data_IF_437823069327
#
_entry.id   IF_437823069327
#
_cell.length_a   1.000
_cell.length_b   1.000
_cell.length_c   1.000
_cell.angle_alpha   90.00
_cell.angle_beta   90.00
_cell.angle_gamma   90.00
#
_symmetry.space_group_name_H-M   'P 1'
#
loop_
_entity.id
_entity.type
_entity.pdbx_description
1 polymer ?
#
# COMPACT_ATOMS: atom_id res chain seq x y z
N UNK A 1 43.46 -34.06 -28.97
CA UNK A 1 41.92 -33.01 -28.78
C UNK A 1 42.49 -31.32 -29.06
N UNK A 2 42.05 -31.45 -30.21
CA UNK A 2 42.01 -30.26 -30.44
C UNK A 2 41.03 -28.75 -29.92
N UNK A 3 41.54 -27.57 -28.95
CA UNK A 3 40.48 -27.25 -28.65
C UNK A 3 40.77 -26.03 -29.49
N UNK A 4 39.14 -25.65 -29.71
CA UNK A 4 38.48 -24.96 -30.51
C UNK A 4 38.86 -23.43 -30.05
N UNK A 5 39.42 -22.60 -30.69
CA UNK A 5 40.10 -21.01 -30.18
C UNK A 5 38.70 -20.06 -29.94
N UNK A 6 37.75 -20.87 -30.32
CA UNK A 6 36.06 -19.66 -29.95
C UNK A 6 35.36 -21.19 -29.38
N UNK A 7 36.04 -20.82 -27.91
CA UNK A 7 35.60 -20.96 -26.67
C UNK A 7 34.41 -19.81 -26.60
N UNK A 8 33.08 -20.19 -25.65
CA UNK A 8 31.96 -19.32 -25.52
C UNK A 8 32.80 -17.96 -25.02
N UNK A 9 32.43 -17.01 -26.08
CA UNK A 9 32.67 -15.29 -25.39
C UNK A 9 32.17 -15.19 -24.17
N UNK A 10 32.71 -14.95 -23.43
CA UNK A 10 32.26 -14.51 -22.15
C UNK A 10 31.33 -13.28 -22.09
N UNK A 11 30.36 -13.09 -20.84
CA UNK A 11 29.45 -12.42 -21.14
C UNK A 11 29.98 -10.91 -20.40
N UNK A 12 29.94 -10.25 -21.74
CA UNK A 12 30.31 -8.76 -21.41
C UNK A 12 29.91 -7.85 -20.07
N UNK A 13 28.84 -8.51 -19.28
CA UNK A 13 28.43 -7.63 -18.66
C UNK A 13 28.35 -8.53 -17.02
N UNK A 14 28.91 -9.67 -16.71
CA UNK A 14 29.37 -10.77 -16.36
C UNK A 14 30.99 -10.63 -15.51
N UNK A 15 31.67 -9.91 -16.97
CA UNK A 15 33.26 -9.47 -16.65
C UNK A 15 33.52 -8.44 -16.79
N UNK A 16 32.64 -7.58 -16.27
CA UNK A 16 33.33 -6.05 -15.63
C UNK A 16 33.66 -5.84 -14.65
N UNK A 17 35.10 -5.50 -14.44
CA UNK A 17 35.78 -5.07 -13.06
C UNK A 17 35.87 -3.53 -12.86
N UNK A 18 35.58 -3.06 -11.55
CA UNK A 18 36.04 -1.41 -11.24
C UNK A 18 35.24 -1.58 -9.83
N UNK A 19 35.19 -0.05 -9.11
CA UNK A 19 34.97 -0.07 -8.46
C UNK A 19 33.35 -0.56 -7.89
N UNK A 20 32.88 -1.28 -7.10
CA UNK A 20 32.10 -1.89 -6.78
C UNK A 20 31.12 -1.79 -5.70
N UNK A 21 29.92 -1.27 -6.21
CA UNK A 21 28.70 -1.36 -4.87
C UNK A 21 27.49 -1.78 -5.08
N UNK A 22 26.83 -2.21 -3.53
CA UNK A 22 25.85 -2.71 -3.39
C UNK A 22 24.65 -1.92 -3.41
N UNK A 23 23.84 -1.66 -4.00
CA UNK A 23 23.20 -0.32 -4.11
C UNK A 23 21.76 -1.22 -3.33
N UNK A 24 21.59 -0.63 -2.21
CA UNK A 24 20.39 -0.97 -1.27
C UNK A 24 19.29 0.39 -1.16
N UNK A 25 17.83 0.06 -1.32
CA UNK A 25 16.88 1.11 -1.02
C UNK A 25 16.21 1.26 0.70
N UNK A 26 15.41 2.14 0.98
CA UNK A 26 14.62 2.26 1.81
C UNK A 26 13.07 1.83 1.49
N UNK A 27 12.74 0.83 2.27
CA UNK A 27 11.28 0.16 2.33
C UNK A 27 10.74 0.84 4.06
N UNK A 28 9.71 1.14 3.51
CA UNK A 28 8.63 0.92 4.65
C UNK A 28 7.98 -0.90 4.76
N UNK A 29 7.95 -0.99 6.11
CA UNK A 29 7.29 -2.62 6.65
C UNK A 29 6.42 -1.97 7.78
N UNK A 30 5.50 -2.94 8.32
CA UNK A 30 4.55 -2.72 9.65
C UNK A 30 6.00 -3.10 10.67
N UNK A 31 5.62 -3.21 11.83
CA UNK A 31 6.30 -2.66 12.88
C UNK A 31 6.63 -4.32 13.39
N UNK A 32 7.97 -4.34 13.95
CA UNK A 32 8.26 -5.37 14.91
C UNK A 32 8.86 -7.29 14.01
N UNK A 33 8.87 -6.59 12.88
CA UNK A 33 9.72 -7.17 11.70
C UNK A 33 11.11 -7.16 12.36
N UNK A 34 12.05 -8.49 12.10
CA UNK A 34 13.33 -8.61 12.33
C UNK A 34 14.58 -7.76 11.89
N UNK A 35 14.37 -7.10 10.80
CA UNK A 35 15.12 -5.75 10.35
C UNK A 35 14.98 -4.76 10.75
N UNK A 36 15.97 -3.21 10.25
CA UNK A 36 15.48 -2.24 10.65
C UNK A 36 16.66 -1.40 9.86
N UNK A 37 16.40 0.12 9.70
CA UNK A 37 17.55 0.73 9.54
C UNK A 37 18.74 0.88 10.23
N UNK A 38 20.07 0.44 9.84
CA UNK A 38 20.82 -0.15 10.18
C UNK A 38 21.89 1.48 10.61
N UNK A 39 22.91 1.28 11.77
CA UNK A 39 23.11 2.69 12.05
C UNK A 39 23.70 3.34 11.19
N UNK A 40 24.82 2.69 10.24
CA UNK A 40 25.08 3.53 8.85
C UNK A 40 24.59 4.12 7.74
N UNK A 41 23.28 3.29 8.04
CA UNK A 41 22.24 4.04 6.40
C UNK A 41 20.94 4.51 7.10
N UNK A 42 21.32 5.26 8.11
CA UNK A 42 19.98 6.62 8.73
C UNK A 42 20.60 7.53 7.60
N UNK A 43 19.42 7.91 7.61
CA UNK A 43 19.13 9.25 6.73
C UNK A 43 19.36 10.34 7.18
N UNK A 44 20.29 11.69 6.60
CA UNK A 44 19.67 12.66 7.54
C UNK A 44 18.78 13.69 7.79
N UNK A 45 17.76 13.41 7.51
CA UNK A 45 16.01 13.84 7.21
C UNK A 45 15.76 12.61 7.81
N UNK A 46 15.31 12.13 9.35
CA UNK A 46 14.41 11.22 9.94
C UNK A 46 13.44 11.18 9.05
N UNK A 47 12.87 9.54 8.32
CA UNK A 47 11.80 9.31 8.24
C UNK A 47 10.59 9.99 9.29
N UNK A 48 9.30 9.83 8.37
CA UNK A 48 8.28 10.34 8.96
C UNK A 48 7.72 8.76 10.07
N UNK A 49 7.24 8.85 11.59
CA UNK A 49 6.95 7.60 12.23
C UNK A 49 5.92 7.79 11.88
N UNK A 50 4.85 6.34 12.54
CA UNK A 50 3.74 6.38 12.52
C UNK A 50 3.02 5.14 13.49
N UNK A 51 2.28 4.75 14.21
CA UNK A 51 2.29 3.95 14.81
C UNK A 51 2.34 2.38 14.11
N UNK A 52 2.50 1.19 14.13
CA UNK A 52 2.77 0.27 13.66
C UNK A 52 3.15 0.12 12.49
N UNK A 53 4.61 1.43 12.18
CA UNK A 53 5.30 1.11 10.71
C UNK A 53 6.50 1.11 11.65
N UNK A 54 7.41 0.82 10.66
CA UNK A 54 8.79 0.69 10.82
C UNK A 54 9.43 0.79 9.12
N UNK A 55 10.73 1.39 8.76
CA UNK A 55 11.89 1.26 8.18
C UNK A 55 12.90 0.17 8.12
N UNK A 56 13.19 -0.03 7.13
CA UNK A 56 14.77 -1.42 6.51
C UNK A 56 14.89 -1.22 5.25
N UNK A 57 16.22 -1.75 5.01
CA UNK A 57 16.72 -1.73 3.68
C UNK A 57 16.65 -2.89 2.93
N UNK A 58 16.08 -2.90 1.72
CA UNK A 58 16.10 -4.09 0.61
C UNK A 58 16.98 -3.82 -0.35
N UNK A 59 17.13 -4.69 -1.51
CA UNK A 59 17.59 -4.51 -2.60
C UNK A 59 16.58 -4.02 -3.43
N UNK A 60 17.16 -2.68 -4.47
CA UNK A 60 16.88 -2.04 -5.34
C UNK A 60 15.42 -2.88 -6.12
N UNK A 61 14.36 -2.22 -6.21
CA UNK A 61 13.11 -2.74 -7.39
C UNK A 61 13.12 -2.19 -8.41
N UNK A 62 12.72 -2.83 -9.58
CA UNK A 62 12.69 -2.49 -10.90
C UNK A 62 12.61 -0.85 -11.03
N UNK A 63 13.68 -0.40 -12.03
CA UNK A 63 13.86 0.50 -12.45
C UNK A 63 14.38 1.16 -12.88
N UNK A 64 15.87 1.96 -12.39
CA UNK A 64 16.99 2.81 -13.35
C UNK A 64 17.65 3.46 -11.87
N UNK A 65 19.09 2.92 -11.93
CA UNK A 65 20.28 3.63 -11.36
C UNK A 65 20.82 4.85 -12.06
N UNK A 66 20.84 6.11 -12.12
CA UNK A 66 22.36 6.99 -12.89
C UNK A 66 23.15 7.08 -11.45
N UNK A 67 24.33 7.44 -12.29
CA UNK A 67 25.63 7.77 -11.40
C UNK A 67 25.96 9.06 -12.47
N UNK A 68 26.77 10.03 -11.67
CA UNK A 68 27.10 10.99 -11.76
C UNK A 68 28.29 11.21 -11.28
N UNK A 69 29.56 11.13 -12.57
CA UNK A 69 30.87 11.60 -11.86
C UNK A 69 31.36 13.10 -12.12
N UNK A 70 31.36 14.13 -10.62
CA UNK A 70 31.89 14.88 -10.66
C UNK A 70 33.08 14.74 -11.47
N UNK A 71 34.02 14.19 -11.57
CA UNK A 71 35.46 15.10 -12.20
C UNK A 71 35.38 14.76 -13.41
N UNK A 72 34.84 14.45 -13.97
CA UNK A 72 34.74 14.60 -15.65
C UNK A 72 33.37 15.12 -16.21
N UNK A 73 32.46 15.57 -15.17
CA UNK A 73 30.93 15.64 -15.03
C UNK A 73 30.30 14.64 -16.64
N UNK A 74 30.67 13.50 -16.27
CA UNK A 74 29.88 12.77 -17.26
C UNK A 74 28.78 11.54 -16.33
N UNK A 75 27.67 10.77 -17.01
CA UNK A 75 26.65 10.35 -16.47
C UNK A 75 26.53 8.75 -17.03
N UNK A 76 26.70 7.91 -16.29
CA UNK A 76 26.40 6.46 -16.58
C UNK A 76 24.86 5.92 -15.64
N UNK A 77 24.16 5.21 -16.39
CA UNK A 77 22.50 4.61 -16.51
C UNK A 77 23.25 3.11 -16.24
N UNK A 78 22.14 2.70 -15.55
CA UNK A 78 21.87 1.08 -15.21
C UNK A 78 20.42 1.28 -14.82
N UNK A 79 20.07 -0.14 -15.50
CA UNK A 79 18.33 -0.49 -15.72
C UNK A 79 18.49 -1.76 -14.58
N UNK A 80 17.75 -2.08 -13.30
CA UNK A 80 17.13 -3.04 -12.35
C UNK A 80 15.58 -3.23 -13.05
N UNK A 81 16.66 -5.10 -13.06
CA UNK A 81 15.21 -5.56 -13.50
C UNK A 81 13.76 -5.80 -11.94
N UNK A 82 13.14 -6.80 -12.32
CA UNK A 82 11.94 -7.33 -11.40
C UNK A 82 13.09 -7.89 -10.09
N UNK A 83 14.09 -8.95 -10.56
CA UNK A 83 14.62 -9.91 -9.68
C UNK A 83 15.83 -9.36 -8.97
N UNK A 84 16.13 -7.65 -9.06
CA UNK A 84 16.87 -7.44 -8.20
C UNK A 84 18.66 -7.08 -9.15
N UNK A 85 18.28 -7.32 -10.33
CA UNK A 85 20.03 -7.72 -11.60
C UNK A 85 19.97 -6.10 -11.91
N UNK A 86 20.99 -5.71 -11.81
CA UNK A 86 21.56 -4.55 -12.51
C UNK A 86 22.34 -4.65 -14.17
N UNK A 87 22.27 -3.56 -14.90
CA UNK A 87 22.52 -3.76 -16.00
C UNK A 87 22.83 -2.39 -16.84
N UNK A 88 24.12 -2.04 -16.57
CA UNK A 88 24.88 -1.16 -17.40
C UNK A 88 24.03 -0.85 -19.00
N UNK A 89 23.81 0.44 -19.03
CA UNK A 89 23.14 0.75 -20.16
C UNK A 89 24.14 1.47 -21.28
N UNK A 90 23.56 1.48 -22.57
CA UNK A 90 25.44 2.42 -23.85
C UNK A 90 25.12 3.72 -23.00
N UNK A 91 23.81 4.15 -22.77
CA UNK A 91 24.34 5.53 -22.37
C UNK A 91 22.67 6.18 -20.68
N UNK A 92 22.98 6.77 -20.29
CA UNK A 92 22.25 7.08 -19.41
C UNK A 92 20.99 7.93 -19.68
N UNK A 93 21.14 8.70 -20.94
CA UNK A 93 19.72 9.07 -21.84
C UNK A 93 19.23 8.08 -22.42
N UNK A 94 19.86 7.21 -22.88
CA UNK A 94 19.09 6.03 -23.87
C UNK A 94 19.07 4.81 -22.83
N UNK A 95 19.35 5.19 -21.69
CA UNK A 95 18.73 3.34 -20.60
C UNK A 95 17.01 3.23 -20.73
N UNK A 96 17.11 2.26 -21.16
CA UNK A 96 15.86 1.23 -21.35
C UNK A 96 15.26 0.17 -19.92
N UNK A 97 14.47 -0.14 -20.07
CA UNK A 97 13.89 -0.72 -18.49
C UNK A 97 14.27 -2.14 -19.10
N UNK A 98 14.56 -3.16 -17.64
CA UNK A 98 14.54 -4.50 -17.94
C UNK A 98 13.66 -5.11 -17.03
N UNK A 99 12.97 -6.68 -17.86
CA UNK A 99 12.18 -7.20 -17.38
C UNK A 99 12.77 -8.18 -16.32
N UNK A 100 13.70 -8.77 -16.83
CA UNK A 100 14.23 -10.42 -16.55
C UNK A 100 15.66 -9.94 -16.91
N UNK A 101 16.56 -11.13 -16.52
CA UNK A 101 17.70 -11.58 -17.06
C UNK A 101 17.64 -11.91 -18.06
N UNK A 102 18.95 -10.88 -19.16
CA UNK A 102 18.96 -11.17 -20.35
C UNK A 102 20.13 -12.51 -20.83
N UNK A 103 20.73 -12.34 -19.27
CA UNK A 103 21.86 -13.36 -19.64
C UNK A 103 21.88 -15.01 -20.25
N UNK A 104 21.81 -15.37 -21.30
CA UNK A 104 21.49 -16.75 -21.80
C UNK A 104 23.32 -17.50 -22.39
N UNK A 105 24.33 -17.00 -21.60
CA UNK A 105 25.39 -17.65 -21.50
C UNK A 105 25.69 -18.76 -20.59
N UNK A 106 26.55 -19.44 -21.01
CA UNK A 106 26.31 -21.28 -20.46
C UNK A 106 27.02 -21.16 -18.95
N UNK A 107 28.29 -19.97 -18.77
CA UNK A 107 28.36 -19.60 -17.63
C UNK A 107 27.66 -18.34 -17.44
N UNK A 108 26.86 -18.25 -17.02
CA UNK A 108 26.19 -16.97 -15.84
C UNK A 108 26.64 -17.14 -14.61
N UNK A 109 26.73 -16.24 -13.71
CA UNK A 109 26.77 -16.24 -12.58
C UNK A 109 26.25 -14.93 -12.27
N UNK A 110 25.08 -15.53 -11.47
CA UNK A 110 23.76 -14.60 -11.38
C UNK A 110 23.97 -13.52 -9.99
N UNK A 111 25.26 -13.64 -9.39
CA UNK A 111 25.21 -12.77 -8.33
C UNK A 111 26.55 -11.10 -8.90
N UNK A 112 26.93 -11.20 -10.00
CA UNK A 112 27.94 -10.54 -10.40
C UNK A 112 26.99 -9.36 -10.86
N UNK A 113 25.76 -9.67 -10.80
CA UNK A 113 24.66 -8.28 -11.33
C UNK A 113 23.80 -8.22 -10.67
N UNK A 114 24.13 -8.32 -8.94
CA UNK A 114 23.44 -7.88 -7.87
C UNK A 114 24.04 -6.36 -7.40
N UNK A 115 25.18 -5.92 -8.30
CA UNK A 115 26.31 -4.72 -7.77
C UNK A 115 26.49 -3.85 -9.03
N UNK A 116 26.68 -2.57 -9.03
CA UNK A 116 27.28 -1.57 -9.82
C UNK A 116 28.32 -1.51 -9.95
N UNK A 117 29.25 -2.00 -11.04
CA UNK A 117 30.69 -2.17 -11.48
C UNK A 117 30.77 -0.44 -12.19
N UNK A 118 31.44 -0.07 -11.54
CA UNK A 118 31.52 1.72 -11.82
C UNK A 118 32.74 1.80 -12.21
N UNK A 119 32.37 2.94 -13.50
CA UNK A 119 33.86 3.38 -14.50
C UNK A 119 34.73 3.73 -13.18
N UNK A 120 36.00 3.28 -13.21
CA UNK A 120 37.30 4.23 -12.65
C UNK A 120 37.84 5.20 -12.31
N UNK A 121 36.91 6.11 -12.84
CA UNK A 121 36.18 7.82 -13.19
C UNK A 121 36.06 7.99 -11.64
N UNK A 122 35.04 7.01 -11.09
CA UNK A 122 34.52 7.15 -9.62
C UNK A 122 35.54 7.47 -8.49
N UNK A 123 37.09 7.18 -8.91
CA UNK A 123 37.86 6.95 -7.73
C UNK A 123 38.73 8.33 -7.93
N UNK A 124 38.49 9.39 -9.05
CA UNK A 124 38.96 10.54 -9.02
C UNK A 124 38.39 11.82 -8.38
N UNK A 125 37.44 11.43 -8.43
CA UNK A 125 35.98 12.81 -7.29
C UNK A 125 34.92 12.00 -6.95
N UNK A 126 34.22 13.10 -6.42
CA UNK A 126 32.69 12.13 -5.75
C UNK A 126 32.12 12.05 -6.83
N UNK A 127 31.28 10.51 -6.58
CA UNK A 127 30.22 10.45 -7.19
C UNK A 127 29.17 10.14 -6.72
N UNK A 128 27.65 10.94 -7.59
CA UNK A 128 26.29 10.79 -6.70
C UNK A 128 25.82 9.86 -7.51
N UNK A 129 24.67 8.90 -6.48
CA UNK A 129 23.79 7.93 -7.39
C UNK A 129 22.76 8.35 -6.94
N UNK A 130 21.77 7.65 -7.33
CA UNK A 130 19.81 7.67 -7.65
C UNK A 130 19.83 6.76 -8.20
N UNK A 131 18.17 5.96 -7.50
CA UNK A 131 17.31 5.21 -7.71
C UNK A 131 16.06 6.21 -8.25
N UNK A 132 15.69 5.43 -8.69
CA UNK A 132 13.90 5.93 -9.52
C UNK A 132 13.69 4.84 -10.42
N UNK A 133 11.85 4.72 -10.14
CA UNK A 133 11.39 3.80 -11.10
C UNK A 133 11.56 3.88 -12.15
N UNK A 134 11.05 5.57 -12.51
CA UNK A 134 11.11 6.07 -14.33
C UNK A 134 12.61 6.47 -14.51
N UNK A 135 12.41 6.38 -16.00
CA UNK A 135 13.55 6.75 -16.91
C UNK A 135 13.90 8.15 -16.61
N UNK A 136 15.25 8.57 -16.27
CA UNK A 136 15.16 10.45 -16.41
C UNK A 136 15.37 10.39 -17.59
N UNK A 137 15.01 11.77 -18.25
CA UNK A 137 15.23 12.21 -19.31
C UNK A 137 16.61 13.55 -19.51
N UNK A 138 16.63 13.73 -20.48
CA UNK A 138 18.08 14.60 -20.67
C UNK A 138 18.00 15.94 -19.99
N UNK A 139 16.56 16.47 -20.13
CA UNK A 139 16.46 17.63 -19.00
C UNK A 139 16.50 17.35 -17.75
N UNK A 140 16.23 15.94 -16.85
CA UNK A 140 16.54 15.98 -15.44
C UNK A 140 18.03 15.45 -15.35
N UNK A 141 18.41 14.69 -16.37
CA UNK A 141 19.96 14.65 -16.18
C UNK A 141 21.02 15.61 -16.68
N UNK A 142 20.55 16.56 -17.24
CA UNK A 142 21.17 17.80 -17.32
C UNK A 142 20.97 18.82 -16.03
N UNK A 143 19.71 18.66 -15.37
CA UNK A 143 19.76 19.78 -14.60
C UNK A 143 20.46 19.44 -12.83
N UNK A 144 20.40 18.04 -12.90
CA UNK A 144 21.00 17.30 -11.99
C UNK A 144 22.99 17.80 -12.64
N UNK A 145 23.11 17.60 -13.36
CA UNK A 145 24.40 17.85 -13.69
C UNK A 145 25.05 19.22 -13.64
N UNK A 146 23.90 20.07 -13.61
CA UNK A 146 24.50 21.49 -13.70
C UNK A 146 24.28 21.92 -12.52
N UNK A 147 23.18 22.34 -11.58
CA UNK A 147 22.82 22.26 -10.12
C UNK A 147 23.42 21.51 -9.34
N UNK A 148 24.52 21.92 -8.74
CA UNK A 148 24.79 20.76 -7.53
C UNK A 148 23.98 20.98 -6.12
N UNK A 149 23.10 21.96 -5.62
CA UNK A 149 22.13 22.18 -4.90
C UNK A 149 20.61 20.94 -5.20
N UNK A 150 20.24 20.71 -6.58
CA UNK A 150 19.30 20.11 -7.06
C UNK A 150 20.05 18.67 -6.77
N UNK A 151 21.26 18.17 -7.14
CA UNK A 151 22.07 17.06 -7.02
C UNK A 151 21.98 16.64 -5.50
N UNK A 152 22.43 17.66 -4.52
CA UNK A 152 22.58 16.84 -3.00
C UNK A 152 21.16 16.64 -2.39
N UNK A 153 20.45 17.12 -2.72
CA UNK A 153 19.05 17.10 -2.27
C UNK A 153 18.21 15.76 -3.01
N UNK A 154 18.79 15.10 -3.64
CA UNK A 154 17.85 13.94 -4.65
C UNK A 154 18.99 13.11 -4.80
N UNK A 155 20.31 13.07 -4.32
CA UNK A 155 21.24 11.95 -4.97
C UNK A 155 22.23 11.91 -4.14
N UNK A 156 22.27 10.01 -3.82
CA UNK A 156 23.27 9.70 -2.82
C UNK A 156 24.76 10.13 -2.88
N UNK A 157 25.54 10.79 -2.10
CA UNK A 157 27.40 11.03 -2.34
C UNK A 157 27.85 9.76 -2.04
N UNK A 158 28.48 9.47 -3.15
CA UNK A 158 29.91 8.76 -2.40
C UNK A 158 31.18 9.32 -2.90
N UNK A 159 31.93 10.19 -1.63
CA UNK A 159 32.97 10.30 -1.95
C UNK A 159 34.20 9.48 -2.22
N UNK A 160 34.92 10.56 -2.70
CA UNK A 160 36.02 9.70 -3.50
C UNK A 160 36.99 8.79 -1.97
N UNK A 161 36.98 9.43 -1.26
CA UNK A 161 37.88 9.14 0.17
C UNK A 161 37.38 7.60 0.15
N UNK A 162 36.04 7.57 0.42
CA UNK A 162 35.43 6.45 0.76
C UNK A 162 35.69 4.77 0.10
N UNK A 163 36.07 5.22 -1.24
CA UNK A 163 36.96 3.55 -1.50
C UNK A 163 37.82 3.41 -0.98
N UNK A 164 38.42 4.08 -0.03
CA UNK A 164 39.72 3.15 0.87
C UNK A 164 39.41 3.17 2.04
N UNK A 165 39.07 4.03 3.03
CA UNK A 165 38.73 4.07 4.33
C UNK A 165 37.47 4.75 4.82
N UNK A 166 36.46 3.78 4.44
CA UNK A 166 34.80 4.29 4.50
C UNK A 166 34.74 4.34 6.26
N UNK A 167 33.98 5.28 6.68
CA UNK A 167 33.36 5.40 8.12
C UNK A 167 32.55 4.65 8.11
N UNK A 168 31.35 3.98 7.27
CA UNK A 168 30.29 3.51 7.76
C UNK A 168 29.07 4.83 8.66
N UNK A 169 29.16 5.54 7.67
CA UNK A 169 28.23 6.47 8.14
C UNK A 169 27.70 6.77 7.14
N UNK A 170 26.54 7.81 6.86
CA UNK A 170 26.21 8.74 5.85
C UNK A 170 25.45 7.90 4.65
N UNK A 171 25.35 7.08 4.86
CA UNK A 171 24.49 5.75 3.84
C UNK A 171 25.65 5.38 3.00
N UNK A 172 26.74 4.75 3.09
CA UNK A 172 27.48 4.46 2.84
C UNK A 172 28.42 3.86 3.94
N UNK A 173 28.66 2.28 3.61
CA UNK A 173 29.16 1.44 4.60
C UNK A 173 30.73 0.57 3.73
N UNK A 174 31.17 -0.10 4.29
CA UNK A 174 32.20 -1.14 3.83
C UNK A 174 31.66 -2.50 3.36
N UNK A 175 31.52 -3.11 2.33
CA UNK A 175 30.74 -4.35 2.30
C UNK A 175 31.27 -5.17 3.15
N UNK A 176 30.72 -5.47 3.54
CA UNK A 176 31.19 -6.89 4.39
C UNK A 176 29.87 -8.24 5.11
N UNK A 177 29.78 -9.28 5.62
CA UNK A 177 29.11 -10.05 5.35
C UNK A 177 27.91 -9.31 6.29
N UNK A 178 28.68 -8.85 7.78
CA UNK A 178 27.72 -8.76 8.64
C UNK A 178 26.73 -7.37 8.42
N UNK A 179 27.25 -6.08 7.73
CA UNK A 179 26.35 -5.50 6.69
C UNK A 179 25.46 -6.15 5.89
N UNK A 180 25.77 -7.03 5.21
CA UNK A 180 24.93 -7.81 4.07
C UNK A 180 23.69 -8.06 5.03
N UNK A 181 24.25 -8.97 6.08
CA UNK A 181 22.84 -9.53 6.89
C UNK A 181 22.11 -8.31 7.54
N UNK A 182 22.50 -7.36 7.59
CA UNK A 182 21.36 -5.97 8.12
C UNK A 182 20.67 -6.04 6.85
N UNK A 183 21.01 -6.18 5.61
CA UNK A 183 19.56 -5.99 4.44
C UNK A 183 18.25 -7.04 4.84
N UNK A 184 17.62 -6.87 4.85
CA UNK A 184 16.28 -7.81 4.70
C UNK A 184 16.32 -8.88 3.35
N UNK A 185 16.79 -8.22 2.57
CA UNK A 185 17.22 -9.49 1.36
C UNK A 185 17.96 -10.85 1.77
N UNK A 186 18.65 -10.41 2.77
CA UNK A 186 19.95 -11.26 3.01
C UNK A 186 19.78 -11.93 4.26
N UNK A 187 18.64 -12.19 5.16
CA UNK A 187 18.53 -12.23 6.25
C UNK A 187 18.12 -13.79 6.50
N UNK A 188 18.28 -15.08 7.48
CA UNK A 188 18.22 -15.76 7.67
C UNK A 188 16.55 -15.97 7.72
N UNK A 189 15.69 -16.75 7.05
CA UNK A 189 14.48 -16.54 7.48
C UNK A 189 13.87 -17.14 8.64
N UNK A 190 13.14 -16.17 9.53
CA UNK A 190 12.52 -16.73 10.64
C UNK A 190 10.52 -16.04 10.67
N UNK A 191 10.41 -16.38 11.86
CA UNK A 191 8.70 -15.96 12.32
C UNK A 191 8.97 -14.23 12.14
N UNK A 192 9.19 -13.99 12.28
CA UNK A 192 9.30 -12.24 12.45
C UNK A 192 10.69 -11.47 10.71
N UNK A 193 10.79 -12.80 10.20
CA UNK A 193 11.51 -12.04 8.78
C UNK A 193 10.66 -11.76 7.95
N UNK A 194 10.73 -10.61 7.28
CA UNK A 194 9.74 -9.53 6.25
C UNK A 194 9.63 -10.43 4.82
N UNK A 195 10.23 -11.51 4.42
CA UNK A 195 9.95 -12.54 3.36
C UNK A 195 8.80 -13.69 3.62
N UNK A 196 8.54 -13.57 4.12
CA UNK A 196 7.62 -14.73 5.12
C UNK A 196 6.54 -13.93 5.48
N UNK A 197 6.44 -12.67 6.34
CA UNK A 197 5.52 -12.01 6.86
C UNK A 197 4.34 -11.11 6.08
N UNK A 198 5.64 -10.16 4.79
CA UNK A 198 5.36 -9.54 4.14
C UNK A 198 5.19 -10.07 2.92
N UNK A 199 5.02 -11.71 1.85
CA UNK A 199 5.05 -11.95 1.05
C UNK A 199 4.82 -10.65 0.08
N UNK A 200 5.31 -10.99 -1.42
CA UNK A 200 4.90 -10.34 -2.81
C UNK A 200 3.63 -10.80 -3.27
N UNK A 201 2.45 -9.56 -3.10
CA UNK A 201 1.21 -9.77 -3.92
C UNK A 201 0.81 -11.16 -3.39
N UNK A 202 -0.03 -11.51 -2.24
CA UNK A 202 -0.36 -12.67 -1.47
C UNK A 202 -1.69 -12.61 -1.93
N UNK A 203 -2.67 -13.39 -2.46
CA UNK A 203 -3.80 -13.85 -2.13
C UNK A 203 -4.24 -13.03 -0.63
N UNK A 204 -5.94 -12.08 -0.51
CA UNK A 204 -5.86 -11.99 0.40
C UNK A 204 -6.36 -13.67 1.64
N UNK A 205 -5.97 -13.40 2.76
CA UNK A 205 -6.24 -14.11 3.48
C UNK A 205 -7.76 -13.87 4.41
N UNK A 206 -8.08 -15.19 4.56
CA UNK A 206 -9.27 -15.41 5.65
C UNK A 206 -8.82 -14.72 6.80
N UNK A 207 -9.20 -13.74 7.28
CA UNK A 207 -9.33 -13.62 8.71
C UNK A 207 -10.55 -13.73 9.52
N UNK A 208 -11.67 -13.93 8.98
CA UNK A 208 -12.88 -14.08 10.00
C UNK A 208 -12.92 -16.01 10.32
N UNK A 209 -12.70 -16.26 11.75
CA UNK A 209 -13.22 -17.27 12.82
C UNK A 209 -14.66 -17.47 13.32
N UNK A 210 -15.32 -18.75 12.87
CA UNK A 210 -16.68 -19.24 13.26
C UNK A 210 -16.47 -20.30 14.03
N UNK A 211 -17.35 -20.48 15.63
CA UNK A 211 -17.28 -21.48 16.27
C UNK A 211 -18.51 -22.01 16.21
N UNK A 212 -18.98 -23.67 17.26
CA UNK A 212 -20.14 -23.99 16.81
C UNK A 212 -20.85 -23.49 18.27
N UNK A 213 -19.95 -22.76 19.15
CA UNK A 213 -20.53 -22.57 20.32
C UNK A 213 -20.42 -20.88 20.50
N UNK A 214 -20.58 -19.89 21.40
CA UNK A 214 -19.77 -18.80 21.81
C UNK A 214 -18.44 -18.77 22.06
N UNK A 215 -17.72 -17.71 21.17
CA UNK A 215 -18.30 -16.66 20.68
C UNK A 215 -18.95 -16.75 19.30
N UNK A 216 -18.73 -17.70 18.81
CA UNK A 216 -19.54 -18.36 17.69
C UNK A 216 -18.65 -17.30 16.30
N UNK A 217 -18.66 -16.06 16.83
CA UNK A 217 -17.68 -15.44 15.17
C UNK A 217 -16.25 -14.31 16.41
N UNK A 218 -15.19 -14.51 15.48
CA UNK A 218 -14.26 -13.84 16.13
C UNK A 218 -12.96 -13.92 15.45
N UNK A 219 -11.84 -12.70 15.39
CA UNK A 219 -11.19 -12.67 13.75
C UNK A 219 -9.89 -12.27 15.29
N UNK A 220 -8.60 -12.79 14.80
CA UNK A 220 -7.31 -12.32 15.17
C UNK A 220 -7.05 -10.15 14.72
N UNK A 221 -7.30 -9.50 15.75
CA UNK A 221 -6.80 -8.37 15.34
C UNK A 221 -5.34 -8.05 15.23
N UNK A 222 -4.41 -8.77 15.25
CA UNK A 222 -2.97 -9.01 14.58
C UNK A 222 -2.81 -9.23 13.64
N UNK A 223 -3.95 -10.02 13.16
CA UNK A 223 -4.16 -10.41 11.14
C UNK A 223 -4.65 -9.40 10.52
N UNK A 224 -5.27 -8.53 10.91
CA UNK A 224 -6.23 -6.81 10.33
C UNK A 224 -4.85 -5.78 9.82
N UNK A 225 -3.60 -6.19 9.20
CA UNK A 225 -2.62 -5.71 9.04
C UNK A 225 -2.26 -6.27 7.40
N UNK A 226 -1.29 -4.74 7.00
CA UNK A 226 -0.50 -5.32 5.76
C UNK A 226 -0.68 -6.69 5.44
N UNK A 227 -0.55 -7.07 4.42
CA UNK A 227 -1.01 -8.58 3.87
C UNK A 227 0.29 -9.43 3.05
N UNK A 228 0.99 -8.14 2.23
CA UNK A 228 1.73 -8.27 1.11
C UNK A 228 2.81 -7.08 1.12
N UNK A 229 3.21 -7.03 0.31
CA UNK A 229 4.49 -6.19 -0.31
C UNK A 229 4.10 -5.96 -1.76
N UNK A 230 4.22 -4.99 -2.41
CA UNK A 230 4.17 -4.46 -3.46
C UNK A 230 5.52 -5.11 -4.32
N UNK A 231 6.75 -5.27 -3.55
CA UNK A 231 7.73 -5.45 -4.46
C UNK A 231 8.39 -6.47 -4.22
N UNK A 232 8.83 -7.21 -5.30
CA UNK A 232 9.16 -8.68 -5.44
C UNK A 232 10.52 -8.42 -4.16
N UNK A 233 10.55 -10.03 -3.72
CA UNK A 233 12.15 -9.67 -2.63
C UNK A 233 13.32 -10.72 -3.68
N UNK A 234 14.23 -10.42 -2.92
CA UNK A 234 15.04 -10.56 -4.28
C UNK A 234 15.82 -12.00 -3.73
N UNK A 235 14.84 -13.44 -3.37
CA UNK A 235 15.09 -13.87 -3.06
C UNK A 235 16.19 -15.27 -2.78
N UNK A 236 17.29 -14.82 -3.96
CA UNK A 236 18.38 -15.26 -4.49
C UNK A 236 19.60 -14.76 -3.84
N UNK A 237 19.32 -13.70 -2.97
CA UNK A 237 20.27 -13.50 -1.74
C UNK A 237 20.04 -13.34 -0.41
N UNK A 238 18.88 -14.25 -0.17
CA UNK A 238 18.67 -15.03 1.31
C UNK A 238 19.85 -16.07 1.50
N UNK A 239 20.65 -15.18 2.82
CA UNK A 239 21.59 -16.49 3.22
C UNK A 239 22.60 -16.79 1.97
N UNK A 240 23.20 -16.09 1.26
CA UNK A 240 24.12 -15.70 0.75
C UNK A 240 24.96 -14.25 0.71
N UNK A 241 24.99 -13.65 1.66
CA UNK A 241 26.14 -12.70 2.36
C UNK A 241 27.54 -13.13 2.21
N UNK A 242 28.09 -14.60 2.43
CA UNK A 242 29.29 -14.69 1.69
C UNK A 242 29.62 -14.30 0.05
N UNK A 243 28.30 -15.51 -0.40
CA UNK A 243 28.83 -15.42 -2.09
C UNK A 243 28.55 -13.93 -2.74
N UNK A 244 28.17 -13.33 -2.03
CA UNK A 244 27.84 -11.27 -2.43
C UNK A 244 29.01 -11.16 -2.29
N UNK A 245 29.91 -10.95 -1.63
CA UNK A 245 31.10 -10.73 -0.63
C UNK A 245 32.03 -11.05 -1.81
N UNK A 246 31.91 -12.48 -2.21
CA UNK A 246 33.15 -13.35 -3.22
C UNK A 246 33.17 -12.49 -3.98
N UNK A 247 31.85 -12.12 -4.56
CA UNK A 247 31.82 -11.39 -6.17
C UNK A 247 32.32 -10.28 -5.92
N UNK A 248 31.94 -9.15 -5.49
CA UNK A 248 32.27 -7.74 -4.82
C UNK A 248 33.72 -7.79 -4.94
N UNK A 249 34.61 -8.72 -3.92
CA UNK A 249 36.12 -8.34 -3.78
C UNK A 249 36.76 -8.91 -5.23
N UNK A 250 36.13 -10.41 -5.71
CA UNK A 250 36.32 -10.32 -7.24
C UNK A 250 36.64 -9.13 -8.64
N UNK A 251 35.41 -8.74 -8.37
CA UNK A 251 34.66 -7.12 -9.71
C UNK A 251 35.60 -5.99 -9.15
N UNK A 252 35.16 -6.05 -7.73
CA UNK A 252 36.45 -4.52 -7.56
C UNK A 252 37.61 -4.92 -7.05
N UNK A 253 38.33 -5.55 -7.45
CA UNK A 253 39.82 -5.47 -7.27
C UNK A 253 40.84 -4.87 -8.11
N UNK A 254 41.56 -4.19 -7.45
CA UNK A 254 42.23 -3.05 -7.56
C UNK A 254 42.61 -2.30 -7.10
N UNK A 255 43.75 -1.03 -7.80
CA UNK A 255 43.86 0.22 -6.69
C UNK A 255 43.50 0.78 -7.19
N UNK A 256 43.40 2.27 -6.41
CA UNK A 256 43.51 3.38 -6.77
C UNK A 256 44.81 4.08 -7.37
N UNK A 257 44.61 5.57 -7.57
CA UNK A 257 45.61 6.27 -8.41
C UNK A 257 47.32 6.28 -7.59
N UNK A 258 46.72 6.22 -5.85
CA UNK A 258 47.60 6.09 -5.30
C UNK A 258 48.23 4.35 -4.43
N UNK A 259 48.25 3.62 -5.19
CA UNK A 259 48.71 2.31 -5.02
C UNK A 259 47.49 1.68 -4.31
N UNK A 260 47.19 2.36 -3.23
CA UNK A 260 45.63 1.55 -2.10
C UNK A 260 44.58 1.08 -2.76
N UNK A 261 44.78 -0.36 -2.07
CA UNK A 261 43.51 -1.39 -2.31
C UNK A 261 42.20 -0.66 -2.47
N UNK A 262 41.37 -0.64 -3.44
CA UNK A 262 39.41 -0.55 -3.15
C UNK A 262 39.07 -1.45 -2.37
N UNK A 263 37.92 -0.65 -1.67
CA UNK A 263 37.29 -1.24 -0.58
C UNK A 263 35.62 -1.08 -1.62
N UNK A 264 34.88 -2.29 -1.37
CA UNK A 264 33.97 -2.48 -2.02
C UNK A 264 32.61 -1.70 -1.07
N UNK A 265 31.29 -1.19 -1.71
CA UNK A 265 30.85 -0.85 -0.89
C UNK A 265 29.23 -0.86 -1.35
N UNK A 266 28.56 -0.66 0.24
CA UNK A 266 27.04 -0.62 0.58
C UNK A 266 26.37 0.70 0.41
N UNK A 267 25.14 0.92 -0.27
CA UNK A 267 25.09 2.33 -0.50
C UNK A 267 23.30 2.15 -0.15
N UNK A 268 22.88 2.55 0.52
CA UNK A 268 21.71 3.10 0.62
C UNK A 268 20.69 4.23 0.01
N UNK A 269 20.03 3.74 -0.98
CA UNK A 269 19.56 5.05 -1.96
C UNK A 269 18.36 5.41 -1.99
N UNK A 270 17.80 6.55 -1.62
CA UNK A 270 16.12 6.83 -1.66
C UNK A 270 15.83 6.26 -2.34
N UNK A 271 14.01 5.83 -2.17
CA UNK A 271 13.11 5.67 -3.06
C UNK A 271 11.71 5.65 -2.97
N UNK A 272 11.59 7.45 -2.67
CA UNK A 272 10.74 7.68 -2.28
C UNK A 272 9.31 7.84 -2.37
N UNK A 273 9.47 7.22 -4.02
CA UNK A 273 7.83 6.70 -4.67
C UNK A 273 7.51 5.61 -4.14
N UNK A 274 8.60 4.42 -4.12
CA UNK A 274 8.32 2.94 -3.70
C UNK A 274 7.64 2.97 -2.20
N UNK A 275 8.66 4.34 -1.50
CA UNK A 275 8.00 3.93 0.05
C UNK A 275 6.17 4.32 -0.11
N UNK A 276 5.88 5.79 -0.45
CA UNK A 276 4.64 6.16 -0.89
C UNK A 276 3.53 5.07 -1.24
N UNK A 277 4.19 3.94 -2.62
CA UNK A 277 3.29 3.03 -3.09
C UNK A 277 3.16 1.92 -2.34
N UNK A 278 4.28 1.64 -1.12
CA UNK A 278 3.75 0.43 -0.41
C UNK A 278 2.98 1.05 0.47
N UNK A 279 2.37 2.46 1.17
CA UNK A 279 1.86 2.69 2.25
C UNK A 279 0.43 2.71 1.35
N UNK A 280 0.35 3.34 -0.15
CA UNK A 280 -1.05 2.85 -0.82
C UNK A 280 -1.18 1.70 -1.08
N UNK A 281 -0.43 0.50 -0.84
CA UNK A 281 -1.21 -1.02 -1.47
C UNK A 281 -1.43 -1.30 0.29
N UNK A 282 -0.68 -1.30 1.27
CA UNK A 282 -1.17 -1.09 2.79
C UNK A 282 -2.77 -0.71 3.18
N UNK A 283 -3.28 0.36 2.03
CA UNK A 283 -4.54 0.96 2.31
C UNK A 283 -4.75 -0.04 1.65
N UNK A 284 -5.04 -0.48 -0.20
CA UNK A 284 -5.09 -1.63 -0.75
C UNK A 284 -5.59 -2.90 0.27
N UNK A 285 -4.85 -3.12 1.11
CA UNK A 285 -4.84 -4.47 1.74
C UNK A 285 -6.18 -4.36 2.76
N UNK A 286 -6.04 -3.20 3.55
CA UNK A 286 -7.11 -3.26 4.35
C UNK A 286 -8.67 -2.86 4.19
N UNK A 287 -8.63 -2.02 2.47
CA UNK A 287 -9.30 -2.45 2.13
C UNK A 287 -10.60 -3.68 1.32
N UNK A 288 -9.27 -4.71 0.77
CA UNK A 288 -9.36 -5.93 0.78
C UNK A 288 -9.98 -7.11 1.52
N UNK A 289 -9.56 -6.85 3.13
CA UNK A 289 -9.73 -7.39 4.26
C UNK A 289 -11.22 -7.14 4.90
N UNK A 290 -11.20 -5.86 3.81
CA UNK A 290 -13.17 -6.14 4.31
C UNK A 290 -13.96 -6.14 3.59
N UNK A 291 -13.86 -6.30 2.47
CA UNK A 291 -14.45 -7.21 1.11
C UNK A 291 -14.18 -8.66 1.30
N UNK A 292 -13.27 -9.12 1.62
CA UNK A 292 -13.21 -10.07 2.10
C UNK A 292 -14.14 -10.42 3.63
N UNK A 293 -14.10 -10.21 4.52
CA UNK A 293 -14.43 -10.53 5.38
C UNK A 293 -16.02 -10.46 4.99
N UNK A 294 -16.84 -9.65 4.14
CA UNK A 294 -18.22 -9.45 3.23
C UNK A 294 -18.86 -10.59 2.76
N UNK A 295 -17.42 -11.49 2.13
CA UNK A 295 -18.18 -12.40 1.39
C UNK A 295 -17.42 -13.91 2.10
N UNK A 296 -16.64 -13.82 2.75
CA UNK A 296 -16.44 -14.91 3.73
C UNK A 296 -17.46 -15.34 4.67
N UNK A 297 -18.29 -14.65 5.14
CA UNK A 297 -19.29 -14.30 5.95
C UNK A 297 -20.69 -13.99 5.13
N UNK A 298 -20.65 -14.26 3.83
CA UNK A 298 -22.40 -13.78 3.21
C UNK A 298 -23.37 -13.97 3.59
N UNK A 299 -23.49 -15.77 4.02
CA UNK A 299 -24.72 -16.51 4.36
C UNK A 299 -25.06 -15.60 5.77
N UNK A 300 -24.12 -14.81 6.77
CA UNK A 300 -25.06 -14.29 7.88
C UNK A 300 -25.45 -13.14 7.65
N UNK A 301 -24.66 -12.43 6.97
CA UNK A 301 -25.33 -11.25 6.23
C UNK A 301 -26.24 -10.90 5.31
N UNK A 302 -26.85 -12.12 5.08
CA UNK A 302 -27.87 -12.33 3.63
C UNK A 302 -28.64 -12.65 5.00
N UNK A 303 -28.46 -13.09 5.82
CA UNK A 303 -29.79 -14.33 7.02
C UNK A 303 -29.84 -13.04 7.62
N UNK A 304 -28.96 -11.73 8.36
CA UNK A 304 -29.32 -10.63 9.20
C UNK A 304 -29.94 -9.82 8.29
N UNK A 305 -29.65 -9.48 7.02
CA UNK A 305 -30.43 -8.75 6.25
C UNK A 305 -31.97 -9.23 6.09
N UNK A 306 -32.13 -10.56 5.70
CA UNK A 306 -33.20 -11.14 5.46
C UNK A 306 -34.36 -11.44 6.45
N UNK A 307 -33.29 -11.58 7.72
CA UNK A 307 -34.49 -11.21 8.62
C UNK A 307 -34.82 -10.01 9.35
N UNK A 308 -34.22 -9.09 9.23
CA UNK A 308 -34.53 -7.87 9.60
C UNK A 308 -35.51 -7.16 8.43
N UNK A 309 -35.34 -7.69 7.01
CA UNK A 309 -36.39 -7.38 5.51
C UNK A 309 -37.83 -8.06 6.09
N UNK A 310 -37.81 -9.13 6.78
CA UNK A 310 -39.18 -10.18 6.86
C UNK A 310 -39.54 -9.51 7.97
N UNK A 311 -39.12 -8.95 9.31
CA UNK A 311 -39.37 -8.25 10.02
C UNK A 311 -40.16 -6.49 9.80
N UNK A 312 -39.47 -6.05 8.99
CA UNK A 312 -39.69 -4.83 8.55
C UNK A 312 -41.03 -5.08 7.67
N UNK A 313 -41.31 -5.91 6.65
CA UNK A 313 -42.63 -6.09 5.92
C UNK A 313 -43.90 -6.68 6.99
N UNK A 314 -43.65 -7.80 7.64
CA UNK A 314 -44.45 -7.73 8.52
C UNK A 314 -45.00 -6.30 9.46
N UNK A 315 -44.22 -5.34 10.02
CA UNK A 315 -44.14 -4.55 10.62
C UNK A 315 -44.99 -3.29 9.89
N UNK A 316 -44.68 -3.73 8.44
CA UNK A 316 -45.70 -2.64 7.03
C UNK A 316 -46.81 -2.98 6.99
N UNK A 317 -46.98 -4.50 7.06
CA UNK A 317 -48.49 -4.98 6.86
C UNK A 317 -49.22 -4.73 7.85
N UNK A 318 -48.60 -4.84 9.24
CA UNK A 318 -49.61 -4.33 10.20
C UNK A 318 -49.91 -3.04 10.88
N UNK A 319 -49.31 -2.15 9.85
CA UNK A 319 -49.54 -0.61 9.74
C UNK A 319 -50.63 -0.20 8.66
N UNK A 320 -50.16 -0.91 7.58
CA UNK A 320 -51.63 -0.86 6.59
C UNK A 320 -52.64 -1.32 6.81
N UNK A 321 -52.83 -2.73 7.59
CA UNK A 321 -53.91 -2.89 8.52
C UNK A 321 -54.69 -2.15 9.50
N UNK A 322 -53.81 -1.58 10.18
CA UNK A 322 -54.00 -0.91 10.90
C UNK A 322 -54.60 0.58 10.44
N UNK A 323 -54.12 1.36 9.74
CA UNK A 323 -54.53 2.26 9.11
C UNK A 323 -56.14 2.04 8.68
N UNK A 324 -56.28 0.92 7.85
CA UNK A 324 -57.14 0.20 6.94
C UNK A 324 -58.45 0.26 8.09
N UNK A 325 -58.43 -0.36 9.09
CA UNK A 325 -59.09 -0.59 10.15
C UNK A 325 -59.96 0.54 10.73
N UNK A 326 -58.42 1.48 11.21
CA UNK A 326 -59.06 3.07 11.53
C UNK A 326 -60.20 4.22 10.47
N UNK A 327 -59.39 3.96 9.14
CA UNK A 327 -60.33 4.24 7.94
C UNK A 327 -62.03 3.75 7.97
N UNK A 328 -61.80 2.30 8.33
CA UNK A 328 -63.52 1.76 7.90
C UNK A 328 -63.99 1.73 8.96
N UNK A 329 -63.48 1.97 10.20
CA UNK A 329 -64.22 2.72 11.33
C UNK A 329 -64.64 3.81 11.40
N UNK A 330 -64.40 4.59 10.78
CA UNK A 330 -63.95 5.90 10.56
C UNK A 330 -65.46 5.93 9.62
N UNK A 331 -65.30 5.36 8.31
CA UNK A 331 -66.33 5.54 7.31
C UNK A 331 -68.19 4.57 7.53
N UNK A 332 -67.58 3.83 8.78
CA UNK A 332 -69.28 3.57 9.01
C UNK A 332 -69.69 4.57 10.65
N UNK A 333 -68.42 4.99 10.64
CA UNK A 333 -68.91 6.39 11.95
C UNK A 333 -69.35 7.42 11.79
N UNK A 334 -69.07 7.60 10.10
CA UNK A 334 -69.35 9.47 9.45
C UNK A 334 -70.52 8.31 8.40
N UNK A 335 -70.57 7.21 8.08
CA UNK A 335 -72.32 7.04 7.97
C UNK A 335 -73.28 6.86 8.74
N UNK A 336 -72.77 6.56 10.07
CA UNK A 336 -74.26 6.61 11.40
C UNK A 336 -73.91 7.96 11.89
N UNK A 337 -73.04 8.96 11.76
CA UNK A 337 -73.08 10.40 11.85
C UNK A 337 -73.93 10.73 10.60
N UNK A 338 -73.93 10.46 9.48
CA UNK A 338 -74.74 10.90 8.36
C UNK A 338 -76.00 10.63 8.28
N UNK A 339 -76.72 9.45 9.01
CA UNK A 339 -77.92 9.11 9.10
C UNK A 339 -78.58 10.13 10.37
N UNK A 340 -77.89 10.69 11.37
CA UNK A 340 -78.41 11.66 12.43
C UNK A 340 -78.52 12.94 12.07
N UNK A 341 -77.18 13.39 11.07
CA UNK A 341 -77.13 14.99 10.48
C UNK A 341 -77.95 15.08 9.04
N UNK A 342 -78.47 13.76 8.32
CA UNK A 342 -79.82 13.79 7.28
C UNK A 342 -81.15 13.63 7.69
N UNK A 343 -81.39 13.86 9.17
CA UNK A 343 -82.25 14.23 9.85
C UNK A 343 -82.47 15.93 10.12
N UNK A 344 -82.14 17.11 9.08
CA UNK A 344 -82.53 18.29 9.56
C UNK A 344 -81.17 19.53 9.10
N UNK A 345 -81.24 19.88 7.36
CA UNK A 345 -80.73 21.31 7.84
C UNK A 345 -79.10 21.83 7.33
N UNK A 346 -78.12 21.41 6.59
CA UNK A 346 -77.14 22.40 6.96
C UNK A 346 -76.72 22.71 5.01
N UNK A 347 -77.25 24.00 5.09
CA UNK A 347 -77.19 25.09 3.83
C UNK A 347 -75.80 25.41 3.67
N UNK A 348 -75.97 26.23 2.83
CA UNK A 348 -74.29 26.38 2.04
C UNK A 348 -73.76 27.76 3.25
N UNK A 349 -72.47 27.21 4.18
CA UNK A 349 -72.03 28.36 4.54
C UNK A 349 -70.21 28.18 4.25
N UNK A 350 -69.64 29.39 3.88
CA UNK A 350 -68.69 30.19 3.06
C UNK A 350 -67.36 29.36 4.52
N UNK A 351 -66.79 28.76 4.22
CA UNK A 351 -65.92 28.36 5.40
C UNK A 351 -65.76 27.09 5.85
N UNK A 352 -67.23 26.36 5.13
CA UNK A 352 -67.55 24.60 5.55
C UNK A 352 -66.49 23.51 4.87
N UNK A 353 -65.82 24.02 3.48
CA UNK A 353 -65.13 23.37 2.95
C UNK A 353 -63.78 23.18 3.26
N UNK A 354 -63.15 24.40 4.36
CA UNK A 354 -61.92 23.99 5.17
C UNK A 354 -61.68 23.87 6.53
N UNK A 355 -62.93 23.89 6.81
CA UNK A 355 -63.09 23.08 8.16
C UNK A 355 -63.03 21.84 7.46
N UNK A 356 -64.33 21.44 7.14
CA UNK A 356 -64.06 19.60 6.24
C UNK A 356 -62.22 19.38 6.01
N UNK A 357 -61.49 20.09 5.61
CA UNK A 357 -60.53 19.72 5.07
C UNK A 357 -59.43 19.58 6.20
N UNK A 358 -59.16 20.27 7.39
CA UNK A 358 -59.15 20.23 8.34
C UNK A 358 -59.14 19.35 8.87
N UNK A 359 -60.61 18.89 9.59
CA UNK A 359 -60.92 17.57 10.18
C UNK A 359 -60.77 16.55 9.38
N UNK A 360 -60.57 15.91 8.35
CA UNK A 360 -59.67 14.84 7.16
C UNK A 360 -58.45 15.44 7.89
N UNK A 361 -57.49 16.28 7.29
CA UNK A 361 -56.50 16.00 8.02
C UNK A 361 -55.83 15.77 9.44
N UNK A 362 -56.62 15.91 10.47
CA UNK A 362 -56.33 16.00 11.73
C UNK A 362 -56.76 14.36 12.16
N UNK A 363 -57.87 14.00 11.11
CA UNK A 363 -58.18 12.83 11.24
C UNK A 363 -57.14 11.42 10.64
N UNK A 364 -56.84 12.09 9.66
CA UNK A 364 -55.53 11.09 8.63
C UNK A 364 -54.13 11.04 9.78
N UNK A 365 -53.85 12.61 10.01
CA UNK A 365 -53.05 12.51 11.43
C UNK A 365 -52.99 11.28 12.50
N UNK A 366 -54.21 11.18 13.14
CA UNK A 366 -54.78 10.17 14.02
C UNK A 366 -54.36 8.92 13.87
N UNK A 367 -55.11 8.75 12.23
CA UNK A 367 -55.00 7.31 11.72
C UNK A 367 -53.53 6.83 11.68
N UNK A 368 -52.44 7.44 11.25
CA UNK A 368 -51.27 7.74 10.81
C UNK A 368 -50.60 7.08 12.12
N UNK A 369 -50.75 8.09 13.55
CA UNK A 369 -50.24 7.82 14.49
C UNK A 369 -50.36 6.68 15.57
N UNK A 370 -52.05 6.41 14.99
CA UNK A 370 -52.95 5.06 15.72
C UNK A 370 -52.32 3.92 14.61
N UNK A 371 -51.91 3.77 13.78
CA UNK A 371 -51.42 3.00 12.60
C UNK A 371 -50.19 2.74 13.05
N UNK A 372 -49.20 3.41 13.80
CA UNK A 372 -47.91 3.74 13.63
C UNK A 372 -47.83 2.51 15.05
N UNK A 373 -48.56 2.94 16.02
CA UNK A 373 -48.54 2.00 17.61
C UNK A 373 -49.14 1.43 17.02
N UNK A 374 -50.28 0.54 16.42
CA UNK A 374 -51.03 -0.72 16.07
C UNK A 374 -50.33 -1.50 15.66
N UNK A 375 -49.21 -0.97 14.81
CA UNK A 375 -48.24 -1.75 13.66
C UNK A 375 -47.06 -2.25 14.90
N UNK A 376 -46.56 -1.48 15.92
CA UNK A 376 -45.70 -1.66 16.72
C UNK A 376 -46.25 -3.62 18.10
N UNK A 377 -47.63 -2.70 18.17
CA UNK A 377 -47.92 -4.01 19.49
C UNK A 377 -48.33 -5.21 18.52
N UNK A 378 -48.80 -4.98 17.40
CA UNK A 378 -49.35 -6.22 16.53
C UNK A 378 -48.00 -7.16 15.87
N UNK A 379 -46.96 -6.38 15.35
CA UNK A 379 -45.41 -6.72 15.10
C UNK A 379 -45.38 -7.68 16.51
N UNK A 380 -45.19 -6.92 17.56
CA UNK A 380 -44.67 -7.82 18.89
C UNK A 380 -45.59 -8.87 19.04
N UNK A 381 -46.82 -9.45 18.46
CA UNK A 381 -47.63 -10.33 18.66
C UNK A 381 -47.50 -11.50 17.11
N UNK A 382 -47.42 -11.24 15.90
CA UNK A 382 -47.11 -11.76 14.94
C UNK A 382 -45.87 -11.97 14.60
N UNK A 383 -44.86 -11.64 15.42
CA UNK A 383 -43.46 -11.72 14.74
C UNK A 383 -42.98 -12.61 15.98
N UNK A 384 -43.65 -12.86 17.26
CA UNK A 384 -43.15 -13.37 18.77
C UNK A 384 -42.48 -14.74 18.63
N UNK A 385 -43.83 -15.55 17.46
CA UNK A 385 -43.00 -17.27 17.45
C UNK A 385 -42.03 -17.29 16.56
N UNK A 386 -41.45 -16.33 15.88
CA UNK A 386 -40.53 -16.06 14.62
C UNK A 386 -39.32 -16.19 15.85
N UNK A 387 -39.54 -14.77 16.38
CA UNK A 387 -38.63 -14.05 17.00
C UNK A 387 -37.99 -15.24 18.25
N UNK A 388 -38.96 -16.21 19.45
CA UNK A 388 -38.71 -17.04 20.35
C UNK A 388 -37.78 -18.08 19.44
N UNK A 389 -37.92 -18.56 18.28
CA UNK A 389 -36.78 -19.37 17.41
C UNK A 389 -35.74 -19.54 16.92
N UNK A 390 -35.66 -17.28 17.32
CA UNK A 390 -34.18 -16.95 16.54
C UNK A 390 -33.03 -16.96 17.89
N UNK A 391 -31.66 -17.30 17.54
CA UNK A 391 -30.45 -17.31 18.76
C UNK A 391 -29.97 -15.72 18.43
N UNK A 392 -30.76 -14.96 19.62
CA UNK A 392 -30.11 -13.59 19.64
C UNK A 392 -29.07 -13.50 19.80
N UNK A 393 -28.45 -14.48 21.00
CA UNK A 393 -27.21 -14.10 21.32
C UNK A 393 -26.14 -14.41 19.91
N UNK A 394 -26.20 -15.34 19.32
CA UNK A 394 -25.44 -15.29 18.06
C UNK A 394 -25.71 -14.28 16.83
N UNK A 395 -27.17 -13.80 16.56
CA UNK A 395 -27.47 -12.59 16.22
C UNK A 395 -26.19 -11.40 16.51
N UNK A 396 -26.41 -10.88 18.18
CA UNK A 396 -25.98 -10.22 18.40
C UNK A 396 -24.10 -10.20 18.32
N UNK A 397 -23.89 -10.97 18.86
CA UNK A 397 -21.94 -11.66 18.76
C UNK A 397 -22.23 -11.27 16.95
N UNK A 398 -22.60 -11.79 16.39
CA UNK A 398 -22.13 -11.36 14.32
C UNK A 398 -21.88 -10.07 14.67
N UNK A 399 -23.28 -9.51 15.07
CA UNK A 399 -22.90 -7.40 14.50
C UNK A 399 -22.22 -7.28 15.71
N UNK A 400 -21.99 -7.33 16.42
CA UNK A 400 -20.96 -6.91 17.31
C UNK A 400 -19.39 -7.27 16.90
N UNK A 401 -19.17 -8.40 16.59
CA UNK A 401 -17.67 -8.77 16.00
C UNK A 401 -17.31 -7.96 14.76
N UNK A 402 -18.33 -8.23 13.67
CA UNK A 402 -18.21 -7.04 12.70
C UNK A 402 -18.07 -5.51 13.03
N UNK A 403 -18.67 -4.74 13.72
CA UNK A 403 -18.79 -3.83 14.31
C UNK A 403 -17.03 -3.72 15.18
N UNK A 404 -16.90 -4.40 15.90
CA UNK A 404 -15.36 -4.39 16.35
C UNK A 404 -14.27 -4.47 15.01
N UNK A 405 -14.74 -4.92 14.10
CA UNK A 405 -13.66 -5.55 12.68
C UNK A 405 -13.52 -4.15 12.04
N UNK A 406 -14.57 -4.05 12.33
CA UNK A 406 -14.89 -2.08 11.00
C UNK A 406 -14.13 -1.47 12.13
N UNK A 407 -14.19 -0.84 13.21
CA UNK A 407 -13.59 0.00 14.09
C UNK A 407 -12.05 -0.77 14.41
N UNK A 408 -11.52 -1.70 13.91
CA UNK A 408 -10.28 -2.14 13.86
C UNK A 408 -9.59 -1.65 12.83
N UNK A 409 -10.36 -1.97 11.24
CA UNK A 409 -9.83 -1.25 9.85
C UNK A 409 -9.90 0.04 10.34
N UNK A 410 -10.66 0.82 10.75
CA UNK A 410 -10.94 2.49 10.87
C UNK A 410 -9.62 2.87 11.63
N UNK A 411 -9.45 2.33 12.12
CA UNK A 411 -8.30 2.80 13.38
C UNK A 411 -6.74 2.73 12.07
N UNK A 412 -6.37 1.44 11.80
CA UNK A 412 -5.51 1.08 11.17
C UNK A 412 -5.56 1.91 9.94
N UNK A 413 -6.50 2.19 9.16
CA UNK A 413 -6.85 3.02 7.99
C UNK A 413 -6.20 4.26 8.20
N UNK A 414 -6.78 4.91 9.61
CA UNK A 414 -6.49 6.57 9.96
C UNK A 414 -4.84 6.44 10.31
N UNK A 415 -4.35 6.06 11.10
CA UNK A 415 -2.87 5.78 11.55
C UNK A 415 -2.27 5.62 9.94
N UNK A 416 -2.59 4.67 9.13
CA UNK A 416 -2.09 4.78 7.82
C UNK A 416 -2.06 5.96 7.14
N UNK A 417 -3.27 6.57 7.14
CA UNK A 417 -3.86 7.55 6.36
C UNK A 417 -2.31 8.44 6.47
N UNK A 418 -3.10 9.12 8.06
CA UNK A 418 -1.61 10.03 8.36
C UNK A 418 -0.38 9.90 8.33
N UNK A 419 0.68 9.02 8.21
CA UNK A 419 1.45 8.72 8.20
C UNK A 419 1.96 8.87 6.16
N UNK A 420 0.94 8.29 5.69
CA UNK A 420 1.46 8.49 4.40
C UNK A 420 1.01 10.24 4.16
N UNK A 421 0.31 10.93 4.26
CA UNK A 421 0.46 12.32 4.79
C UNK A 421 1.78 12.83 4.45
N UNK A 422 2.08 12.60 6.34
CA UNK A 422 3.22 12.88 6.41
C UNK A 422 4.57 12.47 5.48
N UNK A 423 4.42 11.63 4.86
CA UNK A 423 5.56 11.13 3.79
C UNK A 423 5.35 11.89 2.24
N UNK A 424 4.20 12.30 1.95
CA UNK A 424 3.84 12.70 0.74
C UNK A 424 4.00 14.68 0.97
N UNK A 425 4.28 15.09 2.29
CA UNK A 425 4.70 16.38 2.74
C UNK A 425 6.58 16.33 2.76
N UNK A 426 7.12 15.49 3.21
CA UNK A 426 8.42 14.85 3.52
C UNK A 426 9.60 15.32 1.95
N UNK A 427 10.25 16.27 2.53
CA UNK A 427 11.44 16.83 1.14
C UNK A 427 11.92 15.48 0.73
N UNK A 428 12.15 14.28 0.19
CA UNK A 428 12.63 13.14 -0.08
C UNK A 428 11.67 13.04 -1.00
N UNK A 429 10.18 12.93 -0.75
CA UNK A 429 8.98 12.72 -1.86
C UNK A 429 8.71 13.54 -2.81
N UNK A 430 9.05 15.03 -2.19
CA UNK A 430 8.84 16.41 -2.87
C UNK A 430 9.90 16.60 -3.93
N UNK A 431 10.97 16.13 -3.46
CA UNK A 431 12.45 16.08 -4.34
C UNK A 431 12.30 15.15 -5.48
N UNK A 432 11.92 13.98 -5.30
CA UNK A 432 11.89 12.97 -6.18
C UNK A 432 11.03 13.24 -7.00
N UNK A 433 9.65 13.70 -6.63
CA UNK A 433 8.18 14.11 -7.53
C UNK A 433 8.86 15.22 -8.67
N UNK A 434 9.90 15.53 -8.10
CA UNK A 434 11.02 16.80 -9.42
C UNK A 434 11.79 15.70 -10.15
N UNK A 435 11.65 14.88 -10.24
CA UNK A 435 13.11 14.63 -11.40
C UNK A 435 12.28 14.08 -13.05
N UNK A 436 10.81 14.78 -13.05
CA UNK A 436 10.05 14.73 -14.15
C UNK A 436 10.25 16.58 -14.54
N UNK A 437 11.64 16.86 -14.75
CA UNK A 437 12.01 18.07 -15.44
C UNK A 437 11.87 18.56 -16.75
N UNK A 438 10.60 18.42 -17.60
CA UNK A 438 10.45 18.79 -18.91
C UNK A 438 8.56 18.66 -18.74
N UNK A 439 8.43 19.38 -19.97
CA UNK A 439 7.06 19.09 -20.39
C UNK A 439 6.66 18.03 -21.70
N UNK A 440 7.61 17.29 -21.40
CA UNK A 440 7.58 15.92 -22.57
C UNK A 440 6.28 15.18 -21.92
N UNK A 441 5.18 14.35 -22.92
CA UNK A 441 4.33 13.55 -22.29
C UNK A 441 5.02 12.70 -22.02
N UNK A 442 6.00 11.91 -21.97
CA UNK A 442 6.36 10.90 -21.15
C UNK A 442 6.64 11.25 -19.85
N UNK A 443 7.67 12.17 -19.72
CA UNK A 443 7.95 12.77 -18.32
C UNK A 443 6.39 13.14 -17.53
N UNK A 444 5.76 13.61 -17.81
CA UNK A 444 4.30 13.64 -17.54
C UNK A 444 3.76 12.44 -17.13
N UNK A 445 3.50 11.62 -18.08
CA UNK A 445 3.37 10.53 -18.34
C UNK A 445 3.93 9.55 -16.24
N UNK A 446 5.31 9.66 -16.32
CA UNK A 446 5.55 9.11 -15.15
C UNK A 446 5.90 10.27 -13.55
N UNK A 447 5.07 11.32 -14.03
CA UNK A 447 5.28 12.22 -13.08
C UNK A 447 3.68 11.45 -12.45
N UNK A 448 2.64 11.49 -13.57
CA UNK A 448 1.44 10.97 -12.85
C UNK A 448 0.82 9.59 -12.47
N UNK A 449 1.95 8.44 -13.05
CA UNK A 449 2.66 7.35 -12.41
C UNK A 449 2.87 7.64 -11.02
N UNK A 450 3.74 8.18 -10.42
CA UNK A 450 4.65 8.27 -9.16
C UNK A 450 3.08 9.00 -8.42
N UNK A 451 3.09 10.08 -9.21
CA UNK A 451 2.14 11.32 -8.02
C UNK A 451 0.93 10.24 -8.04
N UNK A 452 -0.32 9.94 -8.90
CA UNK A 452 -1.69 9.59 -8.55
C UNK A 452 -1.47 8.30 -7.65
N UNK A 453 -0.70 7.53 -8.03
CA UNK A 453 -0.65 6.20 -7.26
C UNK A 453 -0.31 6.45 -5.28
N UNK A 454 0.58 7.25 -5.86
CA UNK A 454 0.79 7.48 -4.27
C UNK A 454 0.07 8.27 -3.24
N UNK A 455 -1.09 8.65 -4.55
CA UNK A 455 -2.53 9.68 -3.53
C UNK A 455 -3.60 9.03 -3.50
N UNK A 456 -3.78 7.80 -4.39
CA UNK A 456 -4.43 6.80 -4.66
C UNK A 456 -5.47 6.64 -3.25
N UNK A 457 -6.78 6.74 -3.39
CA UNK A 457 -7.66 6.25 -1.77
C UNK A 457 -7.40 7.21 -0.87
N UNK A 458 -6.26 7.78 -0.59
CA UNK A 458 -6.73 9.38 0.15
C UNK A 458 -7.89 10.09 -0.37
N UNK A 459 -9.13 9.56 0.46
CA UNK A 459 -10.19 10.82 0.74
C UNK A 459 -9.81 12.51 0.83
N UNK A 460 -8.72 12.95 0.09
CA UNK A 460 -9.21 14.56 0.10
C UNK A 460 -9.82 15.42 0.12
N UNK A 461 -11.16 14.89 0.32
CA UNK A 461 -12.25 15.73 0.22
C UNK A 461 -12.45 16.43 1.40
N UNK A 462 -11.90 16.84 2.44
CA UNK A 462 -11.80 17.63 3.47
C UNK A 462 -10.72 18.69 4.06
N UNK A 463 -10.53 19.68 3.29
CA UNK A 463 -10.01 20.39 3.54
C UNK A 463 -10.68 21.83 3.42
#
# INVERSE_FOLDING_TARGET
MTTSPLGPKPCSHCQISGPAILPVRYAVVPAGLSASVPAWAKPDTPFPTGDGYDYLLRALRQGFVYVYYESNRQWEGWSVAEDGSLWKQPSAAYARSQKKSDCTMPYHNPTNLEMLILSPVALKGNCWIAFTSAKWRTGTLERYGSDANARKKRMQCVEYWQWTTPANEQRVAQASVEVLNEIADYMTPGPACPVLTLPYNPPVRRISRTDSASPWFYFDEGEVRAQGTLTSWSRRRCEQAQRTIDAMQKQGAGVNRYDKPITQLVVALDDAAGIAHELAGFSDDMTALHAGWLDELSIEFMSVQSLAGARNQIQQMEKALAEKHTLDAFSSTANYGMDKVSGGVIAMVPGADTQRQSALNDLLQRAQLSSEQAGDEALATSWAKYDAELNHDKINAFNACYEQFCKVIATRMEALHGLRIDWLQSAPFITCSQDFYSTSVEDNLSYREIVDYALASLNLTDT
#
